data_IF_021561874230
#
_entry.id   IF_021561874230
#
_cell.length_a   1.000
_cell.length_b   1.000
_cell.length_c   1.000
_cell.angle_alpha   90.00
_cell.angle_beta   90.00
_cell.angle_gamma   90.00
#
_symmetry.space_group_name_H-M   'P 1'
#
loop_
_entity.id
_entity.type
_entity.pdbx_description
1 polymer ?
#
# COMPACT_ATOMS: atom_id res chain seq x y z
N UNK A 1 -38.84 62.34 22.71
CA UNK A 1 -38.62 61.13 22.56
C UNK A 1 -37.89 60.70 23.40
N UNK A 2 -37.98 59.85 24.62
CA UNK A 2 -36.55 59.40 25.92
C UNK A 2 -36.60 57.85 25.65
N UNK A 3 -34.98 57.73 24.90
CA UNK A 3 -34.52 56.23 24.43
C UNK A 3 -34.24 55.35 25.79
N UNK A 4 -34.83 54.84 25.82
CA UNK A 4 -34.50 53.59 27.35
C UNK A 4 -32.91 52.74 26.84
N UNK A 5 -32.04 53.35 27.34
CA UNK A 5 -31.01 53.00 26.92
C UNK A 5 -30.80 51.53 27.83
N UNK A 6 -30.96 49.95 27.08
CA UNK A 6 -30.34 48.99 27.36
C UNK A 6 -29.46 48.85 28.46
N UNK A 7 -29.25 48.17 29.40
CA UNK A 7 -28.45 47.94 29.98
C UNK A 7 -27.56 46.81 29.50
N UNK A 8 -26.68 46.66 29.00
CA UNK A 8 -25.80 45.35 28.48
C UNK A 8 -25.26 44.87 29.56
N UNK A 9 -25.69 43.85 30.17
CA UNK A 9 -24.96 43.09 31.25
C UNK A 9 -23.93 42.13 30.41
N UNK A 10 -22.54 42.97 30.84
CA UNK A 10 -21.26 41.91 30.91
C UNK A 10 -21.77 40.94 31.48
N UNK A 11 -20.55 39.58 30.49
CA UNK A 11 -20.14 38.53 31.17
C UNK A 11 -19.54 38.32 32.07
N UNK A 12 -19.85 37.50 33.41
CA UNK A 12 -19.47 37.55 34.50
C UNK A 12 -18.33 36.42 34.24
N UNK A 13 -17.00 36.57 35.47
CA UNK A 13 -16.40 35.45 35.05
C UNK A 13 -16.55 34.41 35.68
N UNK A 14 -17.49 34.07 36.37
CA UNK A 14 -18.18 32.68 37.10
C UNK A 14 -18.75 32.19 35.61
N UNK A 15 -19.44 32.76 35.38
CA UNK A 15 -20.16 31.93 34.28
C UNK A 15 -19.18 31.58 33.17
N UNK A 16 -17.88 31.67 32.47
CA UNK A 16 -16.88 31.75 31.71
C UNK A 16 -16.07 30.29 32.38
N UNK A 17 -16.18 30.20 33.60
CA UNK A 17 -15.51 29.12 34.50
C UNK A 17 -16.38 27.87 34.33
N UNK A 18 -17.57 28.01 34.58
CA UNK A 18 -18.46 27.14 34.51
C UNK A 18 -18.53 26.12 33.32
N UNK A 19 -18.86 27.37 32.21
CA UNK A 19 -18.55 26.71 30.74
C UNK A 19 -17.20 26.15 30.31
N UNK A 20 -15.85 26.67 30.27
CA UNK A 20 -14.49 25.78 30.21
C UNK A 20 -14.91 24.69 31.37
N UNK A 21 -15.34 24.43 32.49
CA UNK A 21 -15.37 23.28 32.69
C UNK A 21 -16.25 22.13 32.09
N UNK A 22 -17.23 22.65 31.24
CA UNK A 22 -18.18 21.56 30.81
C UNK A 22 -17.27 21.36 29.83
N UNK A 23 -17.03 22.28 28.85
CA UNK A 23 -16.04 21.92 27.99
C UNK A 23 -14.70 20.80 28.24
N UNK A 24 -14.01 21.06 28.94
CA UNK A 24 -13.25 19.71 29.86
C UNK A 24 -13.54 18.41 29.93
N UNK A 25 -15.04 18.55 30.75
CA UNK A 25 -15.30 17.47 31.13
C UNK A 25 -15.99 16.43 29.71
N UNK A 26 -16.48 17.17 28.69
CA UNK A 26 -16.99 16.50 27.25
C UNK A 26 -15.90 16.45 26.27
N UNK A 27 -14.67 17.43 26.63
CA UNK A 27 -13.71 16.62 25.71
C UNK A 27 -12.85 15.90 26.09
N UNK A 28 -12.57 15.16 27.95
CA UNK A 28 -12.14 14.45 28.44
C UNK A 28 -13.21 12.84 27.78
N UNK A 29 -13.71 13.26 27.47
CA UNK A 29 -15.06 11.68 27.47
C UNK A 29 -14.92 11.44 25.65
N UNK A 30 -14.95 12.39 25.19
CA UNK A 30 -15.13 12.59 23.33
C UNK A 30 -13.96 11.86 22.98
N UNK A 31 -12.66 12.76 23.35
CA UNK A 31 -11.38 12.40 22.83
C UNK A 31 -10.74 10.99 23.10
N UNK A 32 -10.65 10.01 23.73
CA UNK A 32 -10.41 8.66 23.55
C UNK A 32 -11.89 7.84 22.58
N UNK A 33 -12.99 7.97 22.43
CA UNK A 33 -13.89 7.66 21.33
C UNK A 33 -13.63 8.29 20.52
N UNK A 34 -13.21 9.19 20.28
CA UNK A 34 -12.96 9.63 19.08
C UNK A 34 -11.78 8.79 18.47
N UNK A 35 -10.64 8.77 19.37
CA UNK A 35 -9.63 8.26 18.36
C UNK A 35 -9.85 7.03 18.06
N UNK A 36 -10.47 5.71 18.96
CA UNK A 36 -10.68 4.62 18.50
C UNK A 36 -11.77 4.49 17.10
N UNK A 37 -12.64 5.75 16.74
CA UNK A 37 -13.50 5.55 15.97
C UNK A 37 -12.54 5.63 14.39
N UNK A 38 -11.42 6.93 14.58
CA UNK A 38 -10.84 7.18 13.60
C UNK A 38 -9.68 5.90 13.43
N UNK A 39 -9.21 5.24 14.29
CA UNK A 39 -8.57 3.94 14.04
C UNK A 39 -9.15 2.64 13.76
N UNK A 40 -10.69 2.56 13.55
CA UNK A 40 -11.59 1.41 13.08
C UNK A 40 -11.39 2.13 11.47
N UNK A 41 -11.70 2.87 11.45
CA UNK A 41 -12.10 3.82 10.03
C UNK A 41 -10.79 3.25 9.28
N UNK A 42 -9.75 3.97 9.42
CA UNK A 42 -8.30 3.59 9.01
C UNK A 42 -8.17 2.31 8.58
N UNK A 43 -8.11 1.39 9.84
CA UNK A 43 -8.13 -0.04 9.37
C UNK A 43 -8.75 -0.54 8.06
N UNK A 44 -10.76 -0.21 8.44
CA UNK A 44 -11.51 -0.28 6.98
C UNK A 44 -10.81 0.59 5.51
N UNK A 45 -10.39 1.59 6.01
CA UNK A 45 -9.82 1.67 4.83
C UNK A 45 -8.59 0.93 4.49
N UNK A 46 -7.68 0.61 4.86
CA UNK A 46 -6.33 -0.26 4.54
C UNK A 46 -6.92 -1.79 4.21
N UNK A 47 -7.88 -2.21 4.80
CA UNK A 47 -8.68 -3.16 4.11
C UNK A 47 -9.24 -3.25 2.57
N UNK A 48 -9.92 -1.80 2.55
CA UNK A 48 -10.35 -1.48 0.74
C UNK A 48 -9.58 -1.95 -0.39
N UNK A 49 -8.15 -0.82 0.41
CA UNK A 49 -7.12 -0.35 -0.50
C UNK A 49 -6.52 -1.85 -0.41
N UNK A 50 -6.02 -3.07 0.35
CA UNK A 50 -5.61 -3.76 0.02
C UNK A 50 -6.38 -4.68 -1.17
N UNK A 51 -7.54 -4.77 -0.40
CA UNK A 51 -8.82 -5.88 -1.76
C UNK A 51 -9.12 -5.11 -3.04
N UNK A 52 -8.44 -3.72 -3.13
CA UNK A 52 -8.86 -3.23 -4.50
C UNK A 52 -7.36 -3.70 -4.91
N UNK A 53 -6.04 -3.69 -4.58
CA UNK A 53 -4.96 -4.13 -4.93
C UNK A 53 -4.89 -5.52 -5.29
N UNK A 54 -5.21 -6.16 -4.33
CA UNK A 54 -5.95 -7.55 -5.07
C UNK A 54 -6.64 -8.27 -5.87
N UNK A 55 -7.52 -7.34 -6.14
CA UNK A 55 -8.45 -7.99 -7.65
C UNK A 55 -7.89 -7.10 -8.94
N UNK A 56 -6.96 -6.04 -8.00
CA UNK A 56 -6.52 -5.87 -9.86
C UNK A 56 -5.37 -6.62 -10.19
N UNK A 57 -4.86 -7.55 -9.34
CA UNK A 57 -3.36 -8.18 -9.53
C UNK A 57 -4.26 -9.63 -10.02
N UNK A 58 -5.56 -9.89 -9.35
CA UNK A 58 -6.35 -11.56 -10.01
C UNK A 58 -6.81 -10.98 -11.22
N UNK A 59 -7.16 -9.56 -11.55
CA UNK A 59 -7.84 -9.41 -13.53
C UNK A 59 -6.80 -9.23 -13.94
N UNK A 60 -5.30 -8.45 -13.68
CA UNK A 60 -4.20 -8.97 -14.70
C UNK A 60 -3.80 -10.37 -14.66
N UNK A 61 -3.70 -10.98 -13.55
CA UNK A 61 -3.44 -12.54 -13.56
C UNK A 61 -4.55 -13.26 -15.09
N UNK A 62 -6.10 -12.82 -14.55
CA UNK A 62 -6.57 -13.83 -15.54
C UNK A 62 -6.96 -13.32 -16.79
N UNK A 63 -6.37 -12.10 -17.08
CA UNK A 63 -6.20 -11.80 -18.79
C UNK A 63 -4.67 -12.24 -18.99
N UNK A 64 -3.32 -12.31 -18.52
CA UNK A 64 -2.16 -12.80 -18.85
C UNK A 64 -1.61 -13.83 -18.20
N UNK A 65 -2.29 -14.50 -17.62
CA UNK A 65 -2.12 -15.25 -16.60
C UNK A 65 -0.56 -16.02 -16.42
N UNK A 66 -0.28 -14.29 -15.69
CA UNK A 66 0.78 -14.40 -14.54
C UNK A 66 0.97 -13.01 -13.99
N UNK A 67 1.59 -12.50 -13.32
CA UNK A 67 1.77 -11.34 -12.39
C UNK A 67 3.09 -10.47 -12.67
N UNK A 68 2.51 -9.13 -12.07
CA UNK A 68 3.58 -8.30 -12.86
C UNK A 68 4.90 -8.48 -11.89
N UNK A 69 5.72 -9.47 -12.14
CA UNK A 69 7.25 -9.54 -11.55
C UNK A 69 8.23 -9.04 -12.44
N UNK A 70 8.21 -8.18 -13.35
CA UNK A 70 9.30 -8.02 -14.41
C UNK A 70 9.93 -6.61 -14.47
N UNK A 71 10.81 -6.09 -13.97
CA UNK A 71 11.62 -4.96 -14.10
C UNK A 71 13.16 -5.02 -14.77
N UNK A 72 12.84 -4.25 -16.27
CA UNK A 72 13.88 -4.77 -16.83
C UNK A 72 13.82 -4.73 -18.99
N UNK A 73 14.94 -4.47 -19.77
CA UNK A 73 14.73 -4.70 -20.66
C UNK A 73 14.95 -6.38 -21.34
N UNK A 74 15.13 -6.72 -20.14
CA UNK A 74 15.30 -8.47 -20.73
C UNK A 74 14.65 -9.34 -19.74
N UNK A 75 13.72 -8.92 -19.26
CA UNK A 75 12.83 -9.98 -18.18
C UNK A 75 12.03 -10.55 -18.91
N UNK A 76 12.53 -11.79 -18.87
CA UNK A 76 11.90 -12.79 -19.86
C UNK A 76 10.42 -13.32 -18.75
N UNK A 77 9.46 -13.19 -18.20
CA UNK A 77 8.25 -13.48 -17.65
C UNK A 77 8.22 -14.85 -17.91
N UNK A 78 8.83 -15.68 -18.87
CA UNK A 78 8.50 -16.95 -18.53
C UNK A 78 10.25 -17.90 -18.24
N UNK A 79 10.77 -16.82 -17.81
CA UNK A 79 12.18 -17.23 -17.16
C UNK A 79 12.48 -17.49 -15.78
N UNK A 80 12.15 -18.59 -15.62
CA UNK A 80 11.81 -19.17 -14.00
C UNK A 80 13.20 -18.75 -12.94
N UNK A 81 14.63 -18.80 -13.96
CA UNK A 81 15.74 -18.52 -13.53
C UNK A 81 16.45 -17.38 -12.70
N UNK A 82 15.30 -16.14 -12.39
CA UNK A 82 15.59 -15.13 -12.25
C UNK A 82 14.40 -14.57 -10.63
N UNK A 83 13.74 -15.29 -10.51
CA UNK A 83 12.62 -15.26 -9.44
C UNK A 83 13.04 -15.18 -7.92
N UNK A 84 13.24 -14.03 -8.04
CA UNK A 84 13.25 -13.10 -6.82
C UNK A 84 12.30 -12.21 -6.27
N UNK A 85 12.08 -12.39 -4.97
CA UNK A 85 11.45 -11.32 -4.23
C UNK A 85 10.52 -10.41 -4.85
N UNK A 86 9.60 -9.83 -5.60
CA UNK A 86 9.11 -9.30 -6.14
C UNK A 86 8.38 -8.34 -5.53
N UNK A 87 8.73 -6.67 -4.78
CA UNK A 87 7.79 -6.02 -3.94
C UNK A 87 7.15 -4.56 -5.11
N UNK A 88 5.99 -4.77 -4.92
CA UNK A 88 5.45 -3.62 -5.64
C UNK A 88 5.19 -2.85 -4.43
N UNK A 89 5.75 -1.69 -4.66
CA UNK A 89 5.52 -0.43 -4.17
C UNK A 89 4.36 0.19 -4.83
N UNK A 90 2.95 0.52 -4.03
CA UNK A 90 1.95 1.09 -4.90
C UNK A 90 2.33 2.82 -4.50
N UNK A 91 2.39 3.74 -5.64
CA UNK A 91 2.55 4.88 -5.19
C UNK A 91 1.31 5.64 -6.26
N UNK A 92 1.31 7.02 -5.41
CA UNK A 92 -0.02 7.81 -6.25
C UNK A 92 1.20 8.35 -7.43
N UNK A 93 2.14 8.59 -7.40
CA UNK A 93 2.92 10.00 -8.29
C UNK A 93 4.14 8.52 -9.31
N UNK A 94 4.87 9.43 -10.15
CA UNK A 94 5.34 8.80 -11.22
C UNK A 94 7.05 8.79 -10.86
N UNK A 95 7.26 9.01 -9.83
CA UNK A 95 8.67 8.71 -9.44
C UNK A 95 9.29 7.56 -8.93
N UNK A 96 10.49 7.58 -9.24
CA UNK A 96 11.22 5.94 -8.84
C UNK A 96 11.15 5.47 -7.27
N UNK A 97 10.68 3.96 -7.35
CA UNK A 97 10.67 3.81 -5.65
C UNK A 97 12.16 3.52 -5.39
N UNK A 98 11.92 4.12 -4.18
CA UNK A 98 13.34 4.39 -3.16
C UNK A 98 13.24 2.93 -2.22
N UNK A 99 14.10 2.73 -1.75
CA UNK A 99 14.18 2.05 -0.39
C UNK A 99 13.55 2.42 0.49
N UNK A 100 13.76 3.83 0.53
CA UNK A 100 12.76 4.46 1.97
C UNK A 100 11.43 4.64 1.80
N UNK A 101 10.78 4.37 1.03
CA UNK A 101 9.73 4.55 0.49
C UNK A 101 8.77 3.13 1.20
N UNK A 102 9.31 2.04 1.62
CA UNK A 102 8.86 0.85 2.06
C UNK A 102 9.10 1.64 3.63
N UNK A 103 8.25 0.71 4.40
CA UNK A 103 8.54 0.83 5.90
C UNK A 103 9.49 -0.41 6.37
N UNK A 104 9.98 0.53 7.23
CA UNK A 104 11.32 -1.04 8.08
C UNK A 104 10.49 -1.43 8.64
N UNK A 105 11.52 -3.14 8.35
CA UNK A 105 11.30 -3.97 9.09
C UNK A 105 11.38 -3.96 10.81
N UNK A 106 10.63 -4.24 11.83
CA UNK A 106 10.70 -4.71 12.88
C UNK A 106 11.24 -5.96 13.15
N UNK A 107 12.48 -5.60 14.31
CA UNK A 107 13.69 -6.44 14.59
C UNK A 107 13.50 -7.59 14.88
N UNK A 108 12.25 -8.31 14.67
CA UNK A 108 11.86 -9.68 14.28
C UNK A 108 11.99 -10.54 13.18
N UNK A 109 12.06 -9.34 12.07
CA UNK A 109 12.41 -9.59 10.59
C UNK A 109 14.32 -9.79 10.36
N UNK A 110 14.94 -11.10 10.97
CA UNK A 110 16.18 -10.77 10.79
C UNK A 110 16.89 -11.84 9.79
N UNK A 111 16.23 -12.37 8.92
CA UNK A 111 17.09 -13.29 8.12
C UNK A 111 16.69 -13.14 6.73
N UNK A 112 15.04 -12.42 6.21
CA UNK A 112 14.96 -11.53 5.16
C UNK A 112 13.98 -10.56 5.03
N UNK A 113 14.30 -8.98 4.21
CA UNK A 113 14.07 -8.32 4.54
C UNK A 113 13.04 -7.79 3.86
N UNK A 114 11.83 -6.67 3.66
CA UNK A 114 10.96 -6.17 2.88
C UNK A 114 12.09 -5.23 1.90
N UNK A 115 12.72 -4.32 2.90
CA UNK A 115 13.66 -3.90 2.31
C UNK A 115 14.75 -3.60 1.69
N UNK A 116 15.21 -5.04 1.07
CA UNK A 116 16.35 -5.75 0.52
C UNK A 116 16.53 -5.04 -0.60
N UNK A 117 17.14 -4.01 -1.67
CA UNK A 117 17.40 -3.74 -2.33
C UNK A 117 17.43 -3.99 -4.18
N UNK A 118 17.64 -5.29 -3.79
CA UNK A 118 17.64 -6.33 -4.87
C UNK A 118 16.06 -6.98 -5.69
N UNK A 119 15.10 -6.87 -4.40
CA UNK A 119 13.26 -7.16 -4.25
C UNK A 119 12.41 -5.95 -4.54
N UNK A 120 13.13 -4.60 -4.32
CA UNK A 120 12.29 -3.21 -5.31
C UNK A 120 12.15 -3.49 -6.60
N UNK A 121 10.60 -3.31 -7.20
CA UNK A 121 10.63 -2.77 -8.81
C UNK A 121 10.76 -1.26 -8.33
N UNK A 122 11.22 -0.81 -9.31
CA UNK A 122 12.34 0.72 -9.39
C UNK A 122 13.30 0.83 -8.98
N UNK A 123 13.82 0.64 -8.02
CA UNK A 123 15.06 1.23 -7.62
C UNK A 123 16.59 0.98 -7.99
N UNK A 124 16.50 1.87 -9.44
CA UNK A 124 17.89 2.42 -10.03
C UNK A 124 17.44 3.40 -11.26
N UNK A 125 18.39 3.52 -12.03
CA UNK A 125 18.37 4.99 -12.65
C UNK A 125 17.84 4.61 -14.19
N UNK A 126 16.86 3.39 -14.41
CA UNK A 126 16.20 3.35 -15.35
C UNK A 126 14.52 3.39 -15.44
N UNK A 127 13.87 4.44 -16.16
CA UNK A 127 12.71 4.56 -15.97
C UNK A 127 11.96 2.83 -16.24
N UNK A 128 11.82 2.04 -15.10
CA UNK A 128 12.00 0.63 -15.48
C UNK A 128 11.07 -0.03 -16.87
N UNK A 129 10.90 -0.47 -17.51
CA UNK A 129 10.16 -0.89 -18.44
C UNK A 129 9.23 -2.26 -17.95
N UNK A 130 8.16 -2.22 -18.14
CA UNK A 130 7.32 -3.49 -17.72
C UNK A 130 7.33 -3.36 -15.89
N UNK A 131 7.22 -2.57 -15.45
CA UNK A 131 6.97 -2.86 -14.11
C UNK A 131 5.86 -2.82 -13.31
N UNK A 132 5.11 -3.29 -12.54
CA UNK A 132 3.81 -3.38 -11.80
C UNK A 132 3.06 -2.16 -12.22
N UNK A 133 3.70 -1.36 -11.84
CA UNK A 133 3.24 0.30 -11.43
C UNK A 133 2.49 0.75 -13.01
N UNK A 134 3.35 0.53 -14.15
CA UNK A 134 3.36 0.69 -15.37
C UNK A 134 1.73 -0.15 -15.90
N UNK A 135 1.90 -1.10 -15.61
CA UNK A 135 0.61 -2.23 -15.79
C UNK A 135 -0.44 -2.05 -14.69
N UNK A 136 -0.87 -1.69 -14.15
CA UNK A 136 -1.58 -1.64 -12.80
C UNK A 136 -2.22 -0.62 -13.09
N UNK A 137 -1.49 0.48 -13.08
CA UNK A 137 -1.72 2.29 -12.47
C UNK A 137 -1.51 3.08 -13.96
N UNK A 138 -0.99 3.34 -14.26
CA UNK A 138 -0.28 4.10 -15.46
C UNK A 138 -1.19 4.01 -17.32
N UNK A 139 -1.41 2.65 -17.51
CA UNK A 139 -2.44 2.62 -18.47
C UNK A 139 -0.80 2.64 -19.81
N UNK A 140 0.13 2.28 -19.40
CA UNK A 140 1.68 2.93 -20.19
C UNK A 140 2.45 1.46 -19.89
N UNK A 141 2.07 0.56 -19.99
CA UNK A 141 3.02 -0.79 -19.85
C UNK A 141 4.55 -0.85 -20.39
N UNK A 142 4.62 0.03 -21.63
CA UNK A 142 5.97 0.50 -22.69
C UNK A 142 6.32 1.84 -22.43
N UNK A 143 6.61 2.45 -20.94
CA UNK A 143 6.89 3.90 -21.30
C UNK A 143 8.18 4.45 -22.10
N UNK A 144 8.80 3.73 -22.25
CA UNK A 144 10.46 4.04 -22.90
C UNK A 144 9.66 4.24 -24.65
N UNK A 145 8.97 3.89 -24.87
CA UNK A 145 8.64 4.08 -25.88
C UNK A 145 9.31 3.05 -27.39
N UNK A 146 10.36 2.75 -26.69
CA UNK A 146 11.27 1.24 -27.63
C UNK A 146 9.92 0.34 -28.03
N UNK A 147 9.73 0.25 -29.24
CA UNK A 147 8.54 -0.60 -29.56
C UNK A 147 8.88 -1.98 -30.05
N UNK A 148 7.87 -2.68 -29.69
CA UNK A 148 7.58 -4.21 -30.33
C UNK A 148 7.03 -4.89 -29.68
N UNK A 149 5.40 -4.40 -29.14
CA UNK A 149 5.22 -3.12 -28.72
C UNK A 149 3.16 -3.32 -27.96
N UNK A 150 3.01 -2.57 -27.48
CA UNK A 150 1.90 -2.17 -26.14
C UNK A 150 0.94 -3.39 -26.71
N UNK A 151 0.97 -3.77 -27.68
CA UNK A 151 -0.49 -5.07 -28.44
C UNK A 151 0.31 -6.17 -28.16
N UNK A 152 1.43 -6.28 -28.54
CA UNK A 152 2.39 -7.73 -28.91
C UNK A 152 3.07 -8.14 -27.79
N UNK A 153 3.48 -7.15 -26.55
CA UNK A 153 4.18 -8.01 -25.66
C UNK A 153 3.70 -9.03 -24.50
N UNK A 154 2.08 -8.23 -24.33
CA UNK A 154 1.23 -8.88 -23.86
C UNK A 154 -0.40 -8.67 -24.06
N UNK A 155 -0.56 -9.64 -24.98
CA UNK A 155 -1.65 -10.33 -26.12
C UNK A 155 -2.63 -10.24 -24.97
N UNK A 156 -3.67 -9.62 -24.71
CA UNK A 156 -4.60 -10.05 -23.83
C UNK A 156 -4.34 -8.67 -22.61
N UNK A 157 -3.67 -8.04 -22.42
CA UNK A 157 -3.68 -6.91 -21.25
C UNK A 157 -4.96 -5.91 -21.58
N UNK A 158 -5.76 -5.98 -21.04
CA UNK A 158 -7.23 -4.71 -21.17
C UNK A 158 -6.81 -3.60 -20.72
N UNK A 159 -6.15 -3.14 -20.19
CA UNK A 159 -5.55 -1.52 -19.36
C UNK A 159 -5.21 -1.87 -18.16
N UNK A 160 -5.41 -0.55 -16.99
CA UNK A 160 -4.98 -0.44 -16.00
C UNK A 160 -5.93 -1.67 -15.45
N UNK A 161 -5.58 -2.12 -14.08
CA UNK A 161 -6.53 -2.95 -13.45
C UNK A 161 -6.93 -2.14 -11.72
N UNK A 162 -6.37 -0.99 -12.29
CA UNK A 162 -6.58 -0.23 -10.67
C UNK A 162 -6.88 1.18 -10.88
N UNK A 163 -7.99 1.90 -10.53
CA UNK A 163 -8.15 3.24 -11.09
C UNK A 163 -7.44 4.18 -10.08
N UNK A 164 -7.36 3.81 -8.89
CA UNK A 164 -6.37 4.55 -8.06
C UNK A 164 -6.04 3.96 -6.43
N UNK A 165 -5.26 3.67 -6.10
CA UNK A 165 -5.10 3.26 -4.41
C UNK A 165 -4.28 4.94 -4.13
N UNK A 166 -4.45 4.84 -2.56
CA UNK A 166 -2.85 6.03 -2.12
C UNK A 166 -1.78 5.28 -1.54
N UNK A 167 -1.51 5.83 -0.70
CA UNK A 167 -0.65 5.53 0.50
C UNK A 167 -1.77 5.31 1.58
N UNK A 168 -1.26 3.98 2.68
CA UNK A 168 -2.11 3.63 3.41
C UNK A 168 -2.28 4.84 4.48
N UNK A 169 -3.50 5.00 5.33
CA UNK A 169 -4.26 5.81 6.51
C UNK A 169 -3.06 6.58 7.57
N UNK A 170 -1.78 5.63 6.97
CA UNK A 170 -0.89 6.25 8.49
C UNK A 170 0.13 6.90 7.87
N UNK A 171 -0.15 6.82 6.10
CA UNK A 171 1.06 7.53 5.15
C UNK A 171 2.22 6.99 4.61
N UNK A 172 2.12 5.21 4.88
CA UNK A 172 2.95 4.32 4.17
C UNK A 172 2.39 3.85 3.03
N UNK A 173 3.61 3.74 2.03
CA UNK A 173 3.22 2.51 0.98
C UNK A 173 2.78 1.03 1.09
N UNK A 174 1.92 0.84 0.22
CA UNK A 174 1.63 -0.86 0.46
C UNK A 174 2.69 -1.84 -0.36
N UNK A 175 2.60 -2.60 0.12
CA UNK A 175 3.55 -3.89 -0.49
C UNK A 175 2.73 -4.83 -1.18
N UNK A 176 3.21 -5.39 -1.80
CA UNK A 176 3.00 -6.56 -2.67
C UNK A 176 3.86 -7.61 -3.18
N UNK A 177 4.10 -8.52 -2.48
CA UNK A 177 4.86 -9.58 -2.67
C UNK A 177 4.24 -10.39 -3.40
N UNK A 178 4.32 -10.39 -5.12
CA UNK A 178 4.22 -11.30 -6.03
C UNK A 178 4.98 -12.45 -6.28
N UNK A 179 6.18 -12.78 -6.04
CA UNK A 179 7.36 -13.67 -6.50
C UNK A 179 6.53 -15.24 -6.23
N UNK A 180 5.89 -15.27 -4.82
CA UNK A 180 5.22 -16.73 -4.40
C UNK A 180 4.31 -16.90 -5.25
N UNK A 181 3.58 -15.92 -6.13
CA UNK A 181 2.10 -16.34 -7.00
C UNK A 181 2.56 -17.29 -8.15
N UNK A 182 3.52 -17.07 -8.97
CA UNK A 182 3.44 -17.59 -10.47
C UNK A 182 3.69 -18.98 -10.54
N UNK A 183 2.81 -20.08 -10.29
CA UNK A 183 3.04 -21.18 -11.11
C UNK A 183 3.31 -21.58 -12.25
N UNK A 184 5.06 -22.22 -13.20
CA UNK A 184 4.90 -22.55 -14.23
C UNK A 184 6.31 -22.10 -14.76
N UNK A 185 7.20 -21.31 -13.91
CA UNK A 185 8.23 -21.60 -13.37
C UNK A 185 8.95 -21.99 -11.72
N UNK A 186 10.04 -21.51 -11.30
CA UNK A 186 10.35 -22.44 -10.03
C UNK A 186 9.80 -21.76 -8.88
N UNK A 187 8.87 -22.02 -7.94
CA UNK A 187 8.68 -21.82 -7.13
C UNK A 187 9.98 -20.91 -6.42
N UNK A 188 9.83 -19.33 -6.02
CA UNK A 188 10.79 -18.75 -5.08
C UNK A 188 10.59 -19.38 -3.83
N UNK A 189 11.95 -19.53 -3.56
CA UNK A 189 12.59 -20.69 -2.74
C UNK A 189 10.75 -21.64 -2.23
N UNK A 190 10.94 -22.74 -2.19
CA UNK A 190 9.81 -23.57 -2.11
C UNK A 190 9.02 -23.03 -0.55
N UNK A 191 8.24 -22.62 -0.53
CA UNK A 191 7.79 -22.09 1.14
C UNK A 191 7.45 -20.77 1.38
N UNK A 192 7.99 -19.86 0.27
CA UNK A 192 7.55 -18.43 0.37
C UNK A 192 5.93 -18.15 0.22
N UNK A 193 5.29 -17.36 1.22
CA UNK A 193 3.91 -16.76 0.66
C UNK A 193 3.95 -15.86 -0.12
N UNK A 194 2.98 -15.48 -0.88
CA UNK A 194 2.49 -14.11 -1.68
C UNK A 194 1.85 -13.03 -0.61
N UNK A 195 1.87 -12.20 -0.51
CA UNK A 195 1.32 -10.92 0.33
C UNK A 195 1.02 -9.76 -0.11
N UNK A 196 -0.16 -8.97 0.42
CA UNK A 196 -0.35 -8.00 0.02
C UNK A 196 -0.36 -7.44 1.39
N UNK A 197 0.41 -6.16 1.91
CA UNK A 197 0.68 -5.47 3.11
C UNK A 197 0.14 -4.31 3.22
N UNK A 198 -0.01 -3.59 4.94
CA UNK A 198 0.26 -2.24 4.86
C UNK A 198 0.87 -2.32 6.33
N UNK A 199 1.50 -1.44 6.49
CA UNK A 199 2.86 -1.54 7.82
C UNK A 199 1.91 -1.36 8.96
N UNK A 200 0.33 -1.16 9.32
CA UNK A 200 -0.05 -0.60 10.14
C UNK A 200 -0.19 0.97 10.63
N UNK A 201 -0.40 1.35 12.34
CA UNK A 201 -0.56 2.03 13.06
C UNK A 201 1.09 2.33 13.19
N UNK A 202 1.69 1.49 13.58
CA UNK A 202 3.36 2.03 14.08
C UNK A 202 3.92 2.19 12.73
N UNK A 203 3.75 1.84 11.65
CA UNK A 203 4.33 2.11 10.29
C UNK A 203 6.10 0.88 10.38
N UNK A 204 5.83 0.22 10.67
CA UNK A 204 7.06 -0.98 10.67
C UNK A 204 6.23 -2.25 10.57
N UNK A 205 6.98 -3.02 9.64
CA UNK A 205 6.47 -4.34 8.86
C UNK A 205 7.21 -5.64 9.71
N UNK A 206 5.99 -5.69 10.71
CA UNK A 206 6.52 -7.17 12.17
C UNK A 206 6.14 -8.33 10.97
N UNK A 207 5.09 -8.62 9.91
CA UNK A 207 5.07 -9.69 9.13
C UNK A 207 6.08 -9.92 8.18
N UNK A 208 7.20 -11.08 8.65
CA UNK A 208 7.91 -11.63 7.43
C UNK A 208 8.09 -11.74 6.45
N UNK A 209 8.45 -11.45 5.55
CA UNK A 209 8.50 -12.60 4.34
C UNK A 209 8.33 -14.32 4.33
N UNK A 210 8.61 -14.86 5.37
CA UNK A 210 8.70 -16.39 5.41
C UNK A 210 7.78 -16.78 6.37
N UNK A 211 6.66 -15.82 6.87
CA UNK A 211 5.72 -15.29 7.94
C UNK A 211 4.62 -16.72 7.23
N UNK A 212 4.05 -17.28 8.16
CA UNK A 212 3.03 -18.00 7.40
C UNK A 212 1.32 -17.54 8.30
N UNK A 213 1.64 -16.25 8.73
CA UNK A 213 0.17 -15.59 9.26
C UNK A 213 0.43 -13.90 9.47
N UNK A 214 -0.10 -13.51 9.51
CA UNK A 214 0.12 -11.62 9.84
C UNK A 214 0.61 -11.46 11.33
N UNK A 215 1.08 -10.83 11.57
CA UNK A 215 2.20 -10.25 12.97
C UNK A 215 1.55 -8.76 13.22
N UNK A 216 1.60 -8.68 14.58
CA UNK A 216 1.17 -7.12 15.10
C UNK A 216 0.12 -6.68 14.27
N UNK A 217 0.13 -5.00 14.16
CA UNK A 217 -0.49 -4.47 13.68
C UNK A 217 -0.75 -4.38 12.30
N UNK A 218 -0.15 -5.37 11.23
CA UNK A 218 0.14 -5.23 9.95
C UNK A 218 -1.27 -5.81 9.62
N UNK A 219 -1.40 -5.44 8.20
CA UNK A 219 -3.13 -5.81 7.42
C UNK A 219 -2.26 -5.97 6.00
N UNK A 220 -3.48 -7.49 6.39
CA UNK A 220 -2.68 -7.73 4.69
C UNK A 220 -3.54 -9.44 4.40
N UNK A 221 -3.03 -10.12 3.53
CA UNK A 221 -3.31 -11.41 3.87
C UNK A 221 -2.54 -12.48 2.79
N UNK A 222 -2.49 -13.16 3.40
CA UNK A 222 -1.49 -14.36 2.41
C UNK A 222 -2.16 -14.82 0.73
N UNK A 223 -1.44 -15.09 -0.32
CA UNK A 223 -2.11 -15.66 -1.63
C UNK A 223 -1.69 -16.86 -1.23
N UNK A 224 -1.87 -17.80 -1.84
CA UNK A 224 -1.38 -19.04 -2.01
C UNK A 224 -2.35 -19.47 -3.40
N UNK A 225 -1.84 -19.45 -4.62
CA UNK A 225 -1.84 -20.17 -5.68
C UNK A 225 -1.89 -21.95 -5.43
N UNK A 226 -2.73 -21.86 -5.22
CA UNK A 226 -3.15 -23.71 -5.21
C UNK A 226 -3.17 -24.42 -6.61
#
# INVERSE_FOLDING_TARGET
MKRRKGKDKGFTLIELIFVIAIIVVLAAVFVPLAMDKLSQANQAKADVDINTIANSLAGFFSDLKRFPVCNGADCNPFDGTVDNLKILVYKADTTDVLTTDIPANAAACTTVDWNASGNLEGAGSDPGRNNAFNHLVVNDPNADGTIGAAATDYPGWKGPYIAKVGKDPWGNHYIAHVGAMQKGGTRVAAGTNGWILSAGEDGLFQTCPESTSLQGDDRGFIFITQ
#
